data_IF_638983035985
#
_entry.id   IF_638983035985
#
_cell.length_a   1.000
_cell.length_b   1.000
_cell.length_c   1.000
_cell.angle_alpha   90.00
_cell.angle_beta   90.00
_cell.angle_gamma   90.00
#
_symmetry.space_group_name_H-M   'P 1'
#
loop_
_entity.id
_entity.type
_entity.pdbx_description
1 polymer ?
#
# COMPACT_ATOMS: atom_id res chain seq x y z
N UNK A 1 3.17 -20.17 3.30
CA UNK A 1 2.06 -20.96 3.24
C UNK A 1 0.64 -20.96 3.04
N UNK A 2 0.75 -22.48 2.17
CA UNK A 2 -0.37 -22.73 1.84
C UNK A 2 -2.02 -22.92 2.76
N UNK A 3 -3.24 -22.48 2.46
CA UNK A 3 -3.50 -22.71 3.24
C UNK A 3 -4.59 -23.91 3.46
N UNK A 4 -5.49 -24.26 4.58
CA UNK A 4 -5.80 -25.70 5.09
C UNK A 4 -5.01 -26.53 5.46
N UNK A 5 -3.92 -25.68 6.20
CA UNK A 5 -2.93 -26.72 6.87
C UNK A 5 -2.38 -26.30 8.32
N UNK A 6 -2.81 -27.07 9.52
CA UNK A 6 -2.06 -26.82 10.68
C UNK A 6 -0.30 -26.74 10.01
N UNK A 7 0.13 -25.30 10.69
CA UNK A 7 1.66 -25.27 10.99
C UNK A 7 1.88 -24.68 12.36
N UNK A 8 2.67 -25.63 13.23
CA UNK A 8 3.58 -24.90 14.51
C UNK A 8 4.99 -24.02 13.94
N UNK A 9 4.59 -22.94 14.75
CA UNK A 9 5.86 -21.78 14.50
C UNK A 9 6.28 -22.09 15.81
N UNK A 10 7.70 -22.11 16.13
CA UNK A 10 8.59 -21.86 17.37
C UNK A 10 8.81 -20.17 17.44
N UNK A 11 8.27 -19.69 18.36
CA UNK A 11 8.92 -18.21 18.40
C UNK A 11 9.14 -17.78 19.78
N UNK A 12 10.07 -17.25 19.94
CA UNK A 12 10.43 -16.69 21.65
C UNK A 12 9.31 -15.51 21.82
N UNK A 13 9.65 -15.40 23.33
CA UNK A 13 8.36 -14.30 23.70
C UNK A 13 7.66 -13.15 23.37
N UNK A 14 9.18 -12.31 22.67
CA UNK A 14 9.15 -11.13 22.29
C UNK A 14 9.44 -11.33 21.17
N UNK A 15 8.55 -12.33 19.78
CA UNK A 15 8.64 -12.07 18.61
C UNK A 15 6.64 -12.44 18.51
N UNK A 16 6.22 -11.62 17.75
CA UNK A 16 4.93 -12.08 17.26
C UNK A 16 4.96 -12.16 15.87
N UNK A 17 4.38 -13.83 15.68
CA UNK A 17 4.37 -13.71 14.18
C UNK A 17 3.17 -12.96 13.20
N UNK A 18 3.48 -12.48 12.57
CA UNK A 18 2.81 -11.63 11.47
C UNK A 18 3.12 -12.03 10.07
N UNK A 19 1.63 -12.88 9.53
CA UNK A 19 1.35 -13.23 8.12
C UNK A 19 0.65 -12.12 6.95
N UNK A 20 1.16 -11.69 6.09
CA UNK A 20 0.03 -11.00 5.10
C UNK A 20 -0.15 -12.11 4.27
N UNK A 21 -0.90 -11.70 3.09
CA UNK A 21 -1.43 -12.39 2.41
C UNK A 21 -0.54 -12.45 0.85
N UNK A 22 -0.49 -12.97 0.15
CA UNK A 22 0.47 -12.48 -1.35
C UNK A 22 -0.49 -12.11 -2.14
N UNK A 23 -0.02 -11.25 -2.63
CA UNK A 23 -0.86 -10.53 -3.92
C UNK A 23 -1.61 -9.50 -3.47
N UNK A 24 -1.49 -8.80 -2.43
CA UNK A 24 -2.08 -7.65 -1.23
C UNK A 24 -1.32 -6.52 -1.52
N UNK A 25 -1.92 -5.55 -1.22
CA UNK A 25 -1.54 -4.07 -0.52
C UNK A 25 -1.60 -4.05 0.87
N UNK A 26 -0.94 -3.48 1.78
CA UNK A 26 -1.16 -3.21 2.81
C UNK A 26 -0.50 -1.78 3.12
N UNK A 27 -1.81 -1.10 3.14
CA UNK A 27 -1.67 0.64 3.22
C UNK A 27 -1.45 0.65 4.73
N UNK A 28 -0.34 1.60 4.98
CA UNK A 28 0.62 1.79 6.44
C UNK A 28 0.68 3.49 6.21
N UNK A 29 0.76 4.33 8.31
CA UNK A 29 0.94 5.49 7.78
C UNK A 29 2.56 5.12 8.30
N UNK A 30 3.27 6.41 8.06
CA UNK A 30 4.46 6.42 8.63
C UNK A 30 4.60 6.58 10.09
N UNK A 31 6.00 5.89 10.79
CA UNK A 31 5.76 6.29 11.98
C UNK A 31 5.55 7.84 13.05
N UNK A 32 4.46 7.56 13.51
CA UNK A 32 4.28 9.01 14.27
C UNK A 32 4.09 8.74 15.84
N UNK A 33 4.58 9.48 16.53
CA UNK A 33 3.83 9.04 18.06
C UNK A 33 2.49 9.67 18.12
N UNK A 34 2.37 10.15 16.93
CA UNK A 34 0.23 10.70 17.33
C UNK A 34 -0.75 10.01 16.03
N UNK A 35 -0.59 8.97 15.55
CA UNK A 35 -0.97 8.55 14.45
C UNK A 35 -2.88 8.96 14.81
N UNK A 36 -3.40 9.36 15.39
CA UNK A 36 -4.74 9.98 15.26
C UNK A 36 -4.47 11.22 14.69
N UNK A 37 -3.72 11.82 14.77
CA UNK A 37 -4.03 13.28 15.01
C UNK A 37 -2.42 13.88 13.78
N UNK A 38 -2.00 13.26 13.17
CA UNK A 38 -0.75 13.60 12.36
C UNK A 38 -1.31 13.38 10.80
N UNK A 39 -1.63 14.43 9.90
CA UNK A 39 -2.36 13.93 8.68
C UNK A 39 -1.31 13.28 7.67
N UNK A 40 -1.96 12.48 7.33
CA UNK A 40 -1.50 11.50 6.34
C UNK A 40 -1.36 11.71 5.11
N UNK A 41 -0.04 12.81 5.38
CA UNK A 41 0.88 13.44 3.52
C UNK A 41 1.34 12.62 2.84
N UNK A 42 1.68 11.26 3.47
CA UNK A 42 2.52 10.08 2.90
C UNK A 42 1.93 8.80 3.14
N UNK A 43 1.20 7.80 2.14
CA UNK A 43 0.49 6.82 2.12
C UNK A 43 1.92 5.58 2.06
N UNK A 44 2.30 5.01 2.81
CA UNK A 44 3.06 3.88 3.06
C UNK A 44 2.23 2.50 2.01
N UNK A 45 2.76 2.24 0.96
CA UNK A 45 1.86 1.04 0.55
C UNK A 45 2.95 -0.57 0.57
N UNK A 46 3.04 -1.48 1.33
CA UNK A 46 3.55 -2.36 1.34
C UNK A 46 2.99 -3.70 0.17
N UNK A 47 3.60 -3.93 -0.62
CA UNK A 47 3.33 -4.73 -1.61
C UNK A 47 3.51 -6.36 -1.38
N UNK A 48 3.20 -7.24 -1.92
CA UNK A 48 3.44 -8.28 -1.03
C UNK A 48 2.98 -9.13 -2.71
N UNK A 49 3.41 -10.00 -3.17
CA UNK A 49 4.20 -10.43 -4.82
C UNK A 49 3.05 -11.69 -4.23
N UNK A 50 2.05 -12.26 -5.01
CA UNK A 50 1.55 -13.21 -5.41
C UNK A 50 2.24 -14.71 -5.74
N UNK A 51 2.13 -15.76 -5.57
CA UNK A 51 2.64 -16.86 -6.19
C UNK A 51 2.28 -16.79 -8.20
N UNK A 52 1.26 -16.21 -8.15
CA UNK A 52 1.04 -16.24 -9.42
C UNK A 52 0.19 -15.18 -9.88
N UNK A 53 -0.98 -15.21 -11.34
CA UNK A 53 -1.56 -14.31 -11.64
C UNK A 53 -2.56 -13.86 -10.64
N UNK A 54 -3.37 -12.92 -10.62
CA UNK A 54 -4.03 -12.19 -9.16
C UNK A 54 -4.32 -11.08 -9.54
N UNK A 55 -5.82 -10.65 -9.07
CA UNK A 55 -6.26 -9.02 -8.67
C UNK A 55 -7.37 -9.02 -8.00
N UNK A 56 -6.42 -7.88 -6.60
CA UNK A 56 -7.52 -8.04 -5.63
C UNK A 56 -7.22 -6.68 -5.13
N UNK A 57 -8.48 -5.93 -4.51
CA UNK A 57 -8.74 -4.67 -4.23
C UNK A 57 -8.94 -4.51 -2.83
N UNK A 58 -8.44 -3.71 -1.56
CA UNK A 58 -8.39 -3.06 -1.02
C UNK A 58 -9.01 -1.52 -0.56
N UNK A 59 -10.18 -1.55 0.10
CA UNK A 59 -11.17 -0.04 0.15
C UNK A 59 -10.25 0.76 1.33
N UNK A 60 -9.40 1.73 1.32
CA UNK A 60 -8.76 2.34 2.36
C UNK A 60 -10.01 3.56 2.89
N UNK A 61 -10.40 3.22 3.97
CA UNK A 61 -11.27 4.12 4.37
C UNK A 61 -10.63 5.29 5.51
N UNK A 62 -11.16 6.49 5.30
CA UNK A 62 -10.80 8.02 5.81
C UNK A 62 -11.84 8.97 6.61
N UNK A 63 -11.83 8.97 7.88
CA UNK A 63 -12.67 10.32 7.98
C UNK A 63 -12.09 11.31 8.64
N UNK A 64 -12.70 11.94 9.38
CA UNK A 64 -12.24 13.09 10.63
C UNK A 64 -11.53 12.28 11.88
N UNK A 65 -12.09 11.44 12.11
CA UNK A 65 -11.47 10.93 13.44
C UNK A 65 -11.86 11.33 14.65
N UNK A 66 -12.89 12.45 14.69
CA UNK A 66 -13.22 12.68 15.78
C UNK A 66 -14.87 13.25 16.06
N UNK A 67 -15.88 13.50 14.72
CA UNK A 67 -16.70 13.80 14.75
C UNK A 67 -17.50 12.16 14.79
N UNK A 68 -18.72 12.06 14.54
CA UNK A 68 -19.73 11.02 14.27
C UNK A 68 -20.18 11.16 12.37
N UNK A 69 -19.75 12.32 11.68
CA UNK A 69 -20.34 12.63 10.93
C UNK A 69 -20.19 11.57 9.55
N UNK A 70 -19.53 10.51 9.85
CA UNK A 70 -19.28 9.15 9.11
C UNK A 70 -20.64 8.59 9.02
N UNK A 71 -21.14 8.54 10.42
CA UNK A 71 -22.87 7.78 10.44
C UNK A 71 -23.86 8.23 9.27
N UNK A 72 -23.41 10.02 8.84
CA UNK A 72 -23.90 10.83 7.81
C UNK A 72 -23.36 10.18 6.09
N UNK A 73 -22.44 9.54 6.15
CA UNK A 73 -21.84 9.01 4.80
C UNK A 73 -20.70 10.20 4.50
N UNK A 74 -20.39 10.98 5.74
CA UNK A 74 -19.03 12.05 5.22
C UNK A 74 -17.69 11.58 5.69
N UNK A 75 -16.95 10.49 4.63
CA UNK A 75 -15.73 9.95 5.07
C UNK A 75 -15.33 9.99 3.07
N UNK A 76 -13.95 9.44 3.22
CA UNK A 76 -13.61 9.14 1.84
C UNK A 76 -13.04 7.85 1.64
N UNK A 77 -13.19 7.29 0.46
CA UNK A 77 -12.39 6.01 0.54
C UNK A 77 -11.88 6.39 -0.63
N UNK A 78 -10.82 5.06 -0.56
CA UNK A 78 -9.73 4.84 -1.91
C UNK A 78 -9.18 3.62 -2.09
N UNK A 79 -9.56 3.07 -3.10
CA UNK A 79 -9.24 2.11 -3.90
C UNK A 79 -8.09 1.80 -4.07
N UNK A 80 -7.27 0.52 -3.56
CA UNK A 80 -6.09 0.16 -3.94
C UNK A 80 -5.85 -1.52 -4.38
N UNK A 81 -5.85 -1.65 -6.12
CA UNK A 81 -5.86 -3.06 -6.59
C UNK A 81 -4.03 -3.15 -6.74
N UNK A 82 -4.36 -4.93 -6.42
CA UNK A 82 -2.67 -5.03 -6.54
C UNK A 82 -3.43 -6.07 -8.21
N UNK A 83 -2.50 -5.92 -9.09
CA UNK A 83 -3.10 -7.19 -9.61
C UNK A 83 -1.44 -7.90 -10.88
N UNK A 84 -1.44 -8.88 -11.05
CA UNK A 84 -0.58 -9.89 -11.58
C UNK A 84 -1.06 -10.44 -12.64
N UNK A 85 -0.45 -10.15 -13.57
CA UNK A 85 -0.71 -11.01 -15.17
C UNK A 85 0.94 -11.04 -15.26
N UNK A 86 0.87 -12.49 -15.59
CA UNK A 86 2.38 -12.85 -16.03
C UNK A 86 3.41 -12.63 -15.41
N UNK A 87 4.62 -11.68 -15.86
CA UNK A 87 5.70 -11.09 -15.56
C UNK A 87 5.10 -9.66 -14.87
N UNK A 88 4.44 -9.35 -15.04
CA UNK A 88 3.68 -7.79 -14.46
C UNK A 88 2.93 -7.48 -13.70
N UNK A 89 3.13 -6.97 -12.52
CA UNK A 89 2.76 -6.61 -11.37
C UNK A 89 1.95 -4.83 -11.24
N UNK A 90 0.89 -4.89 -11.22
CA UNK A 90 0.31 -3.65 -11.11
C UNK A 90 -0.02 -3.08 -9.98
N UNK A 91 0.66 -2.21 -9.30
CA UNK A 91 -0.37 -1.17 -8.40
C UNK A 91 -1.21 0.10 -8.85
N UNK A 92 -2.40 -0.18 -8.63
CA UNK A 92 -3.05 1.05 -8.61
C UNK A 92 -3.84 1.54 -7.23
N UNK A 93 -3.33 2.98 -7.78
CA UNK A 93 -4.10 4.02 -6.45
C UNK A 93 -5.09 4.34 -7.02
N UNK A 94 -6.46 4.13 -7.02
CA UNK A 94 -7.55 4.85 -7.55
C UNK A 94 -7.75 6.37 -7.07
N UNK A 95 -8.55 7.21 -7.50
CA UNK A 95 -9.05 8.53 -7.05
C UNK A 95 -9.86 8.50 -5.78
N UNK A 96 -9.73 8.87 -4.87
CA UNK A 96 -10.26 8.96 -3.56
C UNK A 96 -11.57 9.19 -4.14
N UNK A 97 -12.61 8.86 -3.60
CA UNK A 97 -14.10 9.15 -3.36
C UNK A 97 -14.88 9.75 -1.98
N UNK A 98 -15.92 10.85 -2.49
CA UNK A 98 -16.22 11.26 -1.11
C UNK A 98 -14.94 12.18 -0.17
N UNK A 99 -15.53 12.94 0.82
CA UNK A 99 -14.20 14.08 1.37
C UNK A 99 -15.20 14.32 2.89
N UNK A 100 -14.19 14.73 3.43
CA UNK A 100 -14.14 14.82 5.21
C UNK A 100 -13.69 16.23 5.45
N UNK A 101 -14.03 16.54 6.94
CA UNK A 101 -13.22 17.58 7.38
C UNK A 101 -11.66 17.67 7.53
N UNK A 102 -10.64 18.04 7.03
CA UNK A 102 -9.31 18.07 7.51
C UNK A 102 -8.79 17.10 6.14
N UNK A 103 -9.31 16.61 5.23
CA UNK A 103 -8.79 15.61 4.76
C UNK A 103 -7.51 16.54 3.86
N UNK A 104 -6.62 15.22 3.73
CA UNK A 104 -5.16 16.45 3.08
C UNK A 104 -5.60 15.88 1.41
N UNK A 105 -5.61 16.95 0.52
CA UNK A 105 -5.91 17.40 -0.82
C UNK A 105 -4.62 16.46 -1.80
N UNK A 106 -3.68 16.70 -1.15
CA UNK A 106 -2.26 15.66 -2.15
C UNK A 106 -1.59 14.98 -1.23
N UNK A 107 -1.18 14.14 -1.54
CA UNK A 107 -0.33 13.10 -1.26
C UNK A 107 0.66 12.55 -1.91
N UNK A 108 1.74 12.50 -0.61
CA UNK A 108 3.35 11.42 -1.28
C UNK A 108 2.44 9.86 -1.37
N UNK A 109 3.09 8.84 -2.21
CA UNK A 109 3.32 7.56 -1.95
C UNK A 109 4.29 6.85 -1.91
N UNK A 110 5.17 6.06 -1.09
CA UNK A 110 5.76 5.52 -0.51
C UNK A 110 5.80 4.12 -1.00
N UNK A 111 5.92 3.03 -2.20
CA UNK A 111 6.10 1.67 -2.31
C UNK A 111 7.17 1.11 -1.28
N UNK A 112 6.76 0.23 -0.75
CA UNK A 112 7.83 -1.01 -0.28
C UNK A 112 7.65 -2.21 -1.14
N UNK A 113 8.26 -2.89 -1.64
CA UNK A 113 8.68 -4.66 -1.98
C UNK A 113 9.48 -5.43 -1.78
N UNK A 114 8.77 -6.01 -0.36
CA UNK A 114 9.55 -6.66 0.00
C UNK A 114 8.76 -8.31 -0.30
N UNK A 115 10.12 -9.21 -0.43
CA UNK A 115 9.68 -10.55 -0.97
C UNK A 115 9.77 -9.97 -2.81
N UNK A 116 9.48 -8.85 -3.30
CA UNK A 116 10.14 -9.00 -4.64
C UNK A 116 11.09 -9.47 -5.06
N UNK A 117 11.41 -10.31 -6.23
CA UNK A 117 12.54 -10.99 -6.72
C UNK A 117 12.94 -10.20 -7.31
N UNK A 118 14.02 -10.63 -8.38
CA UNK A 118 14.44 -9.84 -9.45
C UNK A 118 13.56 -9.01 -10.05
N UNK A 119 13.69 -7.72 -10.72
CA UNK A 119 12.64 -6.97 -11.33
C UNK A 119 13.61 -6.39 -12.58
N UNK A 120 13.35 -6.11 -13.64
CA UNK A 120 13.97 -5.32 -14.73
C UNK A 120 13.82 -3.92 -14.92
N UNK A 121 12.46 -3.61 -14.35
CA UNK A 121 11.78 -2.19 -14.59
C UNK A 121 10.54 -2.15 -14.20
N UNK A 122 10.52 -0.88 -13.31
CA UNK A 122 9.33 -0.02 -12.80
C UNK A 122 9.24 0.96 -13.25
N UNK A 123 8.22 1.53 -13.23
CA UNK A 123 6.76 2.76 -14.21
C UNK A 123 5.97 3.22 -13.21
N UNK A 124 6.36 4.50 -13.18
CA UNK A 124 4.80 5.25 -12.27
C UNK A 124 4.27 6.35 -13.33
N UNK A 125 3.46 6.19 -13.53
CA UNK A 125 2.00 6.53 -14.12
C UNK A 125 2.98 6.65 -15.86
N UNK A 126 3.51 5.82 -16.28
CA UNK A 126 3.90 5.69 -17.22
C UNK A 126 5.54 5.71 -17.83
N UNK A 127 5.94 6.37 -16.62
CA UNK A 127 8.06 7.14 -16.56
C UNK A 127 8.38 5.97 -15.68
N UNK A 128 9.72 5.95 -16.86
CA UNK A 128 11.00 4.50 -16.01
C UNK A 128 11.51 5.53 -14.74
N UNK A 129 11.07 4.51 -13.76
CA UNK A 129 11.97 5.25 -12.60
C UNK A 129 12.79 4.13 -11.93
N UNK A 130 13.52 4.23 -11.10
CA UNK A 130 15.06 3.65 -10.84
C UNK A 130 14.49 3.43 -9.08
N UNK A 131 13.76 2.54 -8.25
CA UNK A 131 13.63 2.00 -6.80
C UNK A 131 14.82 2.22 -6.09
N UNK A 132 15.33 2.85 -5.28
CA UNK A 132 16.33 2.67 -4.17
C UNK A 132 15.80 1.72 -3.21
N UNK A 133 16.98 0.38 -2.78
CA UNK A 133 17.00 0.21 -1.91
C UNK A 133 17.24 0.37 -0.27
N UNK A 134 16.45 0.57 0.28
CA UNK A 134 16.70 0.38 1.71
C UNK A 134 17.14 -0.57 2.37
N UNK A 135 17.99 0.08 3.35
CA UNK A 135 18.81 -1.38 4.29
C UNK A 135 18.06 -2.04 5.21
N UNK A 136 17.15 -0.59 6.54
CA UNK A 136 16.75 -0.77 7.52
C UNK A 136 15.31 -1.82 7.07
N UNK A 137 14.96 -1.81 5.98
CA UNK A 137 13.58 -2.36 5.45
C UNK A 137 13.89 -3.41 4.68
N UNK A 138 15.11 -3.97 4.50
CA UNK A 138 15.65 -4.84 3.67
C UNK A 138 14.93 -4.87 2.27
N UNK A 139 14.04 -3.83 1.99
CA UNK A 139 13.33 -3.96 0.61
C UNK A 139 13.67 -2.90 -0.72
N UNK A 140 13.60 -2.71 -1.71
CA UNK A 140 13.41 -1.90 -2.79
C UNK A 140 12.00 -0.96 -2.53
N UNK A 141 12.39 0.27 -2.67
CA UNK A 141 10.96 1.24 -2.39
C UNK A 141 11.22 2.35 -3.09
N UNK A 142 9.71 2.34 -3.90
CA UNK A 142 9.64 3.31 -4.82
C UNK A 142 8.87 4.19 -4.56
N UNK A 143 9.36 5.62 -4.79
CA UNK A 143 8.68 7.17 -4.21
C UNK A 143 8.11 7.65 -5.46
N UNK A 144 6.64 7.98 -4.82
CA UNK A 144 5.97 8.36 -5.69
C UNK A 144 5.42 9.98 -5.56
N UNK A 145 6.49 11.03 -5.74
CA UNK A 145 5.89 12.44 -5.18
C UNK A 145 4.81 13.13 -5.14
N UNK A 146 4.38 14.10 -4.10
CA UNK A 146 2.66 14.59 -3.28
C UNK A 146 1.86 14.98 -4.53
N UNK A 147 1.21 13.72 -4.73
CA UNK A 147 -0.08 14.28 -6.21
C UNK A 147 -1.12 14.47 -5.40
N UNK A 148 -2.15 15.25 -6.27
CA UNK A 148 -3.61 15.19 -5.86
C UNK A 148 -4.40 13.39 -5.64
N UNK A 149 -5.16 13.71 -4.71
CA UNK A 149 -5.59 12.36 -4.16
C UNK A 149 -6.73 12.13 -4.85
N UNK A 150 -7.18 12.81 -6.09
CA UNK A 150 -7.81 12.10 -7.24
C UNK A 150 -7.66 12.28 -8.31
N UNK A 151 -6.48 11.76 -8.30
CA UNK A 151 -5.75 11.61 -9.81
C UNK A 151 -4.92 10.14 -9.29
N UNK A 152 -5.49 9.13 -10.34
CA UNK A 152 -4.96 8.24 -10.28
C UNK A 152 -3.76 8.02 -10.27
N UNK A 153 -2.82 6.90 -9.32
CA UNK A 153 -1.29 6.70 -9.25
C UNK A 153 -1.21 5.39 -9.80
N UNK A 154 -0.77 4.81 -10.50
CA UNK A 154 -0.49 3.42 -11.39
C UNK A 154 0.93 3.62 -11.40
N UNK A 155 1.23 2.16 -10.44
CA UNK A 155 2.61 1.76 -10.59
C UNK A 155 2.85 0.14 -11.64
N UNK A 156 3.76 0.01 -12.51
CA UNK A 156 3.87 -1.03 -12.98
C UNK A 156 5.47 -1.62 -12.55
N UNK A 157 5.46 -2.73 -12.25
CA UNK A 157 6.77 -3.58 -11.47
C UNK A 157 6.35 -5.01 -13.13
N UNK A 158 8.14 -4.73 -13.70
CA UNK A 158 8.15 -5.72 -14.95
C UNK A 158 9.44 -6.61 -14.13
N UNK A 159 8.66 -7.92 -14.04
CA UNK A 159 9.89 -9.25 -13.68
C UNK A 159 11.01 -9.16 -14.73
#
# INVERSE_FOLDING_TARGET
FDGGQECRIAKPLEEFPLYVRGGWVLPMQPYTPRPASTPLTTLVLRVYPSAGDADNTYTLYEDDGLSRDYERGIHATTELNYRRAGDVTTVTVRPAAGSYRGQEPRRAYRLQLPAAGEFRRVKVNGRTVKPVFDGQLRCPVVEVPSTDIRKEVKVEIFG
#
